data_IF_344529525033
#
_entry.id   IF_344529525033
#
_cell.length_a   1.000
_cell.length_b   1.000
_cell.length_c   1.000
_cell.angle_alpha   90.00
_cell.angle_beta   90.00
_cell.angle_gamma   90.00
#
_symmetry.space_group_name_H-M   'P 1'
#
loop_
_entity.id
_entity.type
_entity.pdbx_description
1 polymer ?
#
# COMPACT_ATOMS: atom_id res chain seq x y z
N UNK A 1 25.53 9.60 42.81
CA UNK A 1 25.15 8.17 41.79
C UNK A 1 23.69 8.49 41.28
N UNK A 2 22.58 9.49 42.61
CA UNK A 2 21.37 9.45 42.24
C UNK A 2 20.68 9.98 40.88
N UNK A 3 21.91 10.48 40.01
CA UNK A 3 21.35 11.68 39.10
C UNK A 3 21.50 10.49 37.78
N UNK A 4 22.51 9.51 38.01
CA UNK A 4 22.92 8.60 37.06
C UNK A 4 22.30 7.71 36.81
N UNK A 5 21.75 6.97 37.88
CA UNK A 5 20.46 6.14 38.41
C UNK A 5 19.55 6.90 37.51
N UNK A 6 19.08 7.69 38.11
CA UNK A 6 18.13 8.53 36.97
C UNK A 6 17.68 8.22 35.23
N UNK A 7 18.79 9.04 35.58
CA UNK A 7 19.63 8.89 33.41
C UNK A 7 19.34 7.34 32.83
N UNK A 8 19.91 6.34 34.25
CA UNK A 8 19.68 5.12 33.46
C UNK A 8 18.12 4.68 33.12
N UNK A 9 18.04 5.17 34.32
CA UNK A 9 16.07 4.50 34.04
C UNK A 9 15.24 5.04 33.64
N UNK A 10 15.98 6.79 32.78
CA UNK A 10 15.41 7.23 32.12
C UNK A 10 15.58 7.11 30.17
N UNK A 11 17.24 6.31 30.67
CA UNK A 11 17.25 5.67 29.35
C UNK A 11 16.23 4.04 28.98
N UNK A 12 16.19 3.58 29.89
CA UNK A 12 15.29 2.19 30.19
C UNK A 12 13.69 2.07 29.52
N UNK A 13 13.19 3.67 30.13
CA UNK A 13 12.10 3.80 29.43
C UNK A 13 12.09 4.22 28.20
N UNK A 14 12.82 5.14 27.37
CA UNK A 14 12.80 4.83 26.51
C UNK A 14 12.89 4.26 25.52
N UNK A 15 13.91 3.41 25.71
CA UNK A 15 14.13 1.67 25.33
C UNK A 15 12.82 1.42 24.76
N UNK A 16 12.19 1.17 25.90
CA UNK A 16 10.62 0.48 26.11
C UNK A 16 9.76 1.40 25.29
N UNK A 17 9.50 2.27 25.61
CA UNK A 17 8.66 3.63 24.46
C UNK A 17 9.23 3.42 23.08
N UNK A 18 10.29 2.77 22.32
CA UNK A 18 11.34 2.98 20.92
C UNK A 18 10.29 1.42 20.94
N UNK A 19 10.85 0.18 21.85
CA UNK A 19 9.98 -0.86 20.71
C UNK A 19 8.56 -0.85 21.08
N UNK A 20 7.96 0.06 21.55
CA UNK A 20 6.40 -0.10 21.61
C UNK A 20 6.12 0.68 20.48
N UNK A 21 6.97 1.69 20.16
CA UNK A 21 6.63 2.44 18.85
C UNK A 21 6.57 2.03 17.83
N UNK A 22 8.22 0.86 17.78
CA UNK A 22 8.56 0.26 16.27
C UNK A 22 7.70 -0.96 15.98
N UNK A 23 7.42 -1.78 17.35
CA UNK A 23 5.99 -2.51 17.19
C UNK A 23 4.46 -2.20 16.64
N UNK A 24 4.31 -0.88 16.85
CA UNK A 24 3.46 -0.35 16.12
C UNK A 24 3.22 -0.10 14.83
N UNK A 25 4.56 0.39 14.33
CA UNK A 25 4.59 0.89 13.01
C UNK A 25 4.88 -0.32 12.29
N UNK A 26 5.15 -1.59 12.98
CA UNK A 26 5.54 -2.75 11.86
C UNK A 26 3.99 -3.21 11.80
N UNK A 27 2.91 -3.32 13.03
CA UNK A 27 1.85 -3.79 12.86
C UNK A 27 1.06 -2.02 11.52
N UNK A 28 1.27 -1.36 11.43
CA UNK A 28 0.72 -0.31 10.51
C UNK A 28 1.23 -0.42 9.45
N UNK A 29 2.59 -1.12 9.27
CA UNK A 29 3.06 -1.49 7.92
C UNK A 29 2.36 -2.63 7.38
N UNK A 30 2.13 -3.96 8.15
CA UNK A 30 1.38 -4.82 7.20
C UNK A 30 0.20 -4.74 7.33
N UNK A 31 -0.69 -3.59 7.57
CA UNK A 31 -2.22 -3.22 7.82
C UNK A 31 -2.02 -2.05 6.36
N UNK A 32 -1.54 -1.77 6.05
CA UNK A 32 -1.16 -0.41 4.82
C UNK A 32 -0.58 -1.21 3.63
N UNK A 33 0.03 -2.79 4.03
CA UNK A 33 0.55 -3.40 2.64
C UNK A 33 -0.47 -3.92 1.89
N UNK A 34 -1.44 -4.47 2.90
CA UNK A 34 -2.79 -4.93 2.73
C UNK A 34 -3.66 -4.38 2.03
N UNK A 35 -3.77 -2.97 2.40
CA UNK A 35 -4.80 -1.92 1.60
C UNK A 35 -4.36 -1.70 0.61
N UNK A 36 -2.89 -1.50 0.46
CA UNK A 36 -2.03 -1.16 -0.84
C UNK A 36 -2.43 -2.32 -1.81
N UNK A 37 -2.57 -3.77 -1.41
CA UNK A 37 -2.48 -4.62 -1.80
C UNK A 37 -4.25 -4.95 -2.61
N UNK A 38 -5.04 -4.28 -1.64
CA UNK A 38 -6.60 -4.50 -2.00
C UNK A 38 -7.05 -3.49 -2.70
N UNK A 39 -6.38 -2.33 -2.77
CA UNK A 39 -6.39 -1.10 -3.65
C UNK A 39 -6.61 -1.56 -5.06
N UNK A 40 -5.21 -1.89 -4.99
CA UNK A 40 -4.46 -2.90 -6.51
C UNK A 40 -5.55 -3.88 -6.81
N UNK A 41 -6.16 -4.40 -6.60
CA UNK A 41 -7.29 -5.91 -6.48
C UNK A 41 -8.45 -4.92 -7.15
N UNK A 42 -8.92 -4.16 -6.44
CA UNK A 42 -9.96 -2.89 -6.65
C UNK A 42 -9.84 -2.56 -8.35
N UNK A 43 -8.78 -1.72 -8.51
CA UNK A 43 -8.17 -1.59 -9.67
C UNK A 43 -8.49 -2.62 -10.87
N UNK A 44 -7.54 -3.54 -11.00
CA UNK A 44 -7.62 -4.95 -11.81
C UNK A 44 -9.42 -5.20 -12.02
N UNK A 45 -10.08 -5.05 -11.02
CA UNK A 45 -11.15 -5.71 -10.63
C UNK A 45 -12.08 -4.99 -11.46
N UNK A 46 -12.05 -3.31 -11.34
CA UNK A 46 -12.41 -2.41 -12.29
C UNK A 46 -12.38 -2.73 -13.82
N UNK A 47 -10.97 -2.94 -14.15
CA UNK A 47 -10.49 -3.11 -15.38
C UNK A 47 -11.34 -4.18 -15.89
N UNK A 48 -10.90 -5.04 -15.28
CA UNK A 48 -11.40 -6.53 -15.85
C UNK A 48 -13.02 -6.42 -16.23
N UNK A 49 -13.72 -6.11 -15.18
CA UNK A 49 -15.02 -5.55 -15.28
C UNK A 49 -15.90 -4.60 -16.82
N UNK A 50 -14.90 -3.93 -16.77
CA UNK A 50 -15.15 -3.48 -17.73
C UNK A 50 -14.94 -3.78 -19.17
N UNK A 51 -13.29 -4.68 -19.49
CA UNK A 51 -13.08 -5.14 -20.78
C UNK A 51 -14.59 -6.14 -20.85
N UNK A 52 -14.57 -7.32 -19.12
CA UNK A 52 -16.23 -7.95 -19.52
C UNK A 52 -16.84 -6.93 -20.47
N UNK A 53 -17.74 -6.59 -19.51
CA UNK A 53 -18.70 -5.80 -19.85
C UNK A 53 -18.69 -5.04 -21.86
N UNK A 54 -17.18 -4.81 -22.04
CA UNK A 54 -17.09 -4.46 -23.44
C UNK A 54 -17.31 -5.15 -24.84
N UNK A 55 -17.11 -6.59 -24.01
CA UNK A 55 -16.75 -7.81 -24.81
C UNK A 55 -18.59 -8.21 -24.85
N UNK A 56 -19.25 -8.08 -23.39
CA UNK A 56 -20.79 -8.40 -23.58
C UNK A 56 -21.36 -7.44 -24.41
N UNK A 57 -20.83 -6.25 -24.61
CA UNK A 57 -21.94 -5.14 -25.31
C UNK A 57 -21.21 -5.57 -27.01
N UNK A 58 -20.40 -6.15 -27.33
CA UNK A 58 -19.75 -6.14 -28.50
C UNK A 58 -20.61 -7.33 -29.05
N UNK A 59 -20.88 -8.80 -28.55
CA UNK A 59 -21.51 -9.88 -28.56
C UNK A 59 -23.29 -9.24 -28.62
N UNK A 60 -23.89 -8.42 -28.01
CA UNK A 60 -24.97 -8.19 -28.04
C UNK A 60 -25.45 -7.00 -29.04
N UNK A 61 -24.53 -6.26 -29.29
CA UNK A 61 -24.60 -5.43 -30.32
C UNK A 61 -24.37 -6.19 -31.84
N UNK A 62 -23.27 -6.80 -31.84
CA UNK A 62 -23.36 -7.68 -33.12
C UNK A 62 -24.15 -8.67 -33.14
N UNK A 63 -25.05 -9.16 -32.38
CA UNK A 63 -26.50 -10.12 -32.82
C UNK A 63 -27.99 -8.53 -33.08
N UNK A 64 -27.78 -7.67 -32.86
CA UNK A 64 -28.56 -6.52 -32.74
C UNK A 64 -28.20 -5.89 -34.52
N UNK A 65 -26.62 -5.60 -34.57
CA UNK A 65 -26.93 -5.52 -36.32
C UNK A 65 -26.88 -6.55 -36.85
N UNK A 66 -26.87 -7.58 -36.91
CA UNK A 66 -27.62 -8.82 -38.06
C UNK A 66 -29.00 -9.20 -38.24
N UNK A 67 -29.54 -8.65 -37.21
CA UNK A 67 -30.91 -8.35 -36.76
C UNK A 67 -31.25 -7.21 -37.66
N UNK A 68 -30.94 -5.60 -37.37
CA UNK A 68 -31.22 -4.33 -38.32
C UNK A 68 -30.65 -4.51 -39.95
N UNK A 69 -29.35 -5.38 -40.04
CA UNK A 69 -29.15 -5.65 -41.37
C UNK A 69 -30.18 -6.46 -42.23
N UNK A 70 -30.58 -7.42 -41.69
CA UNK A 70 -31.99 -8.23 -42.02
C UNK A 70 -32.89 -7.50 -42.31
N UNK A 71 -33.77 -6.50 -41.32
CA UNK A 71 -34.83 -5.66 -41.61
C UNK A 71 -34.76 -5.06 -42.87
N UNK A 72 -33.22 -4.30 -42.75
CA UNK A 72 -32.95 -3.55 -43.71
C UNK A 72 -32.91 -4.15 -45.04
N UNK A 73 -32.77 -4.92 -45.19
CA UNK A 73 -32.48 -5.91 -46.53
C UNK A 73 -34.23 -6.27 -47.06
N UNK A 74 -34.98 -6.82 -45.85
CA UNK A 74 -36.06 -6.95 -46.28
C UNK A 74 -37.02 -5.63 -46.56
N UNK A 75 -36.97 -4.87 -46.30
CA UNK A 75 -37.74 -3.60 -46.44
C UNK A 75 -37.32 -3.07 -47.79
N UNK A 76 -36.08 -3.58 -48.61
CA UNK A 76 -35.50 -2.78 -49.83
C UNK A 76 -35.67 -4.32 -50.61
N UNK A 77 -36.65 -5.22 -50.52
CA UNK A 77 -36.69 -6.61 -51.07
C UNK A 77 -35.37 -7.66 -51.28
N UNK A 78 -34.68 -7.43 -50.45
CA UNK A 78 -33.30 -8.09 -50.56
C UNK A 78 -33.52 -9.48 -49.65
N UNK A 79 -33.38 -10.72 -49.94
CA UNK A 79 -33.49 -11.63 -49.31
C UNK A 79 -32.10 -11.47 -48.40
N UNK A 80 -31.99 -11.21 -47.25
CA UNK A 80 -30.26 -11.46 -46.09
C UNK A 80 -29.58 -12.15 -46.56
N UNK A 81 -30.05 -13.32 -46.74
CA UNK A 81 -29.13 -14.70 -46.50
C UNK A 81 -29.09 -15.33 -48.01
N UNK A 82 -28.93 -14.30 -49.17
CA UNK A 82 -29.10 -14.26 -50.37
C UNK A 82 -28.51 -12.98 -51.12
N UNK A 83 -27.91 -12.12 -50.50
CA UNK A 83 -27.52 -10.60 -50.53
C UNK A 83 -26.28 -10.63 -50.93
N UNK A 84 -26.18 -10.19 -52.26
CA UNK A 84 -24.86 -10.03 -52.90
C UNK A 84 -23.49 -8.94 -52.31
N UNK A 85 -22.27 -9.23 -51.95
CA UNK A 85 -21.57 -7.76 -51.91
C UNK A 85 -21.64 -6.75 -52.19
N UNK A 86 -22.20 -6.40 -53.36
CA UNK A 86 -23.01 -4.81 -53.37
C UNK A 86 -24.07 -4.98 -52.71
N UNK A 87 -25.12 -5.59 -52.76
CA UNK A 87 -26.36 -5.38 -51.80
C UNK A 87 -25.84 -5.05 -50.30
N UNK A 88 -24.87 -5.99 -49.48
CA UNK A 88 -24.35 -5.94 -48.57
C UNK A 88 -23.96 -4.78 -47.90
N UNK A 89 -23.15 -4.21 -49.15
CA UNK A 89 -22.48 -2.86 -48.78
C UNK A 89 -23.24 -1.84 -49.08
N UNK A 90 -24.59 -1.62 -49.62
CA UNK A 90 -25.36 -0.71 -49.60
C UNK A 90 -26.03 -0.47 -48.69
N UNK A 91 -26.53 -1.73 -48.37
CA UNK A 91 -27.35 -1.97 -46.39
C UNK A 91 -26.37 -1.59 -45.40
N UNK A 92 -25.02 -2.01 -45.33
CA UNK A 92 -24.20 -0.86 -44.32
C UNK A 92 -24.21 0.41 -44.57
N UNK A 93 -24.34 0.84 -45.83
CA UNK A 93 -24.27 2.13 -45.70
C UNK A 93 -25.78 2.85 -45.53
N UNK A 94 -26.39 2.43 -45.37
CA UNK A 94 -27.96 2.84 -45.18
C UNK A 94 -28.26 2.40 -43.74
N UNK A 95 -27.64 1.72 -43.24
CA UNK A 95 -27.22 1.72 -41.67
C UNK A 95 -26.28 2.68 -40.69
N UNK A 96 -25.69 2.77 -42.04
CA UNK A 96 -24.53 3.76 -41.15
C UNK A 96 -25.36 5.04 -41.26
N UNK A 97 -25.73 5.49 -42.27
CA UNK A 97 -26.47 6.83 -42.85
C UNK A 97 -27.39 7.02 -41.15
N UNK A 98 -28.10 6.14 -40.87
CA UNK A 98 -29.01 6.20 -39.84
C UNK A 98 -27.85 5.89 -38.72
N UNK A 99 -27.07 6.26 -38.30
CA UNK A 99 -25.61 6.07 -37.07
C UNK A 99 -25.74 4.73 -36.79
N UNK A 100 -26.15 3.41 -37.27
CA UNK A 100 -25.90 2.06 -36.76
C UNK A 100 -24.94 1.77 -37.77
N UNK A 101 -23.56 1.81 -37.03
CA UNK A 101 -22.26 1.32 -37.68
C UNK A 101 -22.12 -0.32 -37.23
N UNK A 102 -21.44 -0.96 -38.14
CA UNK A 102 -21.20 -2.53 -37.81
C UNK A 102 -20.10 -2.51 -36.68
N UNK A 103 -19.41 -1.58 -36.52
CA UNK A 103 -18.32 -1.90 -35.08
C UNK A 103 -18.82 -1.03 -33.98
N UNK A 104 -19.36 -1.95 -32.99
CA UNK A 104 -19.78 -1.57 -31.71
C UNK A 104 -18.96 -0.51 -30.93
N UNK A 105 -19.48 0.30 -30.63
CA UNK A 105 -18.24 1.36 -29.32
C UNK A 105 -19.49 1.16 -28.24
N UNK A 106 -18.80 0.37 -27.23
CA UNK A 106 -19.44 0.57 -25.64
C UNK A 106 -19.19 1.89 -24.97
N UNK A 107 -18.25 2.57 -25.51
CA UNK A 107 -18.30 3.92 -25.17
C UNK A 107 -19.32 4.95 -25.82
N UNK A 108 -19.77 4.99 -26.66
CA UNK A 108 -20.92 5.48 -27.43
C UNK A 108 -22.41 5.48 -26.62
N UNK A 109 -22.74 6.35 -26.32
CA UNK A 109 -24.07 6.68 -25.85
C UNK A 109 -24.60 6.94 -26.65
N UNK A 110 -24.36 7.27 -27.71
CA UNK A 110 -25.39 7.88 -29.16
C UNK A 110 -25.71 6.47 -29.55
N UNK A 111 -24.22 5.59 -30.14
CA UNK A 111 -24.84 4.12 -30.37
C UNK A 111 -25.61 3.43 -29.78
N UNK A 112 -25.56 3.73 -28.31
CA UNK A 112 -26.55 2.41 -27.49
C UNK A 112 -28.01 2.91 -27.81
N UNK A 113 -28.32 4.55 -27.79
CA UNK A 113 -29.64 4.81 -27.82
C UNK A 113 -29.61 4.57 -29.36
N UNK A 114 -28.95 4.74 -30.48
CA UNK A 114 -29.43 4.42 -31.83
C UNK A 114 -30.35 2.84 -31.50
N UNK A 115 -28.77 1.84 -30.80
CA UNK A 115 -29.47 0.18 -31.22
C UNK A 115 -30.96 -0.04 -30.68
N UNK A 116 -30.80 0.56 -29.33
CA UNK A 116 -32.41 0.13 -28.17
C UNK A 116 -33.66 0.75 -29.06
N UNK A 117 -33.27 2.16 -29.64
CA UNK A 117 -34.50 2.73 -30.33
C UNK A 117 -34.85 2.30 -31.53
N UNK A 118 -33.70 2.19 -32.49
CA UNK A 118 -34.08 0.59 -33.89
C UNK A 118 -34.76 -0.26 -33.50
N UNK A 119 -34.59 -1.08 -31.95
CA UNK A 119 -35.47 -2.04 -31.71
C UNK A 119 -36.78 -1.99 -31.74
N UNK A 120 -36.95 -0.54 -30.56
CA UNK A 120 -38.54 -0.43 -30.71
C UNK A 120 -39.11 0.23 -31.70
N UNK A 121 -38.19 1.38 -32.25
CA UNK A 121 -39.44 1.86 -33.92
C UNK A 121 -39.37 0.58 -34.88
N UNK A 122 -38.67 -0.41 -35.10
CA UNK A 122 -39.25 -1.55 -35.28
C UNK A 122 -38.91 -3.05 -35.05
N UNK A 123 -40.03 -3.08 -33.99
CA UNK A 123 -40.20 -3.52 -33.39
C UNK A 123 -40.57 -4.86 -33.57
N UNK A 124 -42.18 -4.84 -34.89
CA UNK A 124 -42.75 -5.45 -35.93
C UNK A 124 -41.81 -6.44 -36.72
N UNK A 125 -40.79 -5.67 -37.29
CA UNK A 125 -39.91 -6.28 -38.47
C UNK A 125 -38.80 -7.04 -37.64
N UNK A 126 -38.47 -6.69 -36.86
CA UNK A 126 -37.45 -6.98 -35.94
C UNK A 126 -37.73 -8.39 -35.12
N UNK A 127 -39.34 -8.19 -34.84
CA UNK A 127 -39.96 -10.15 -34.73
C UNK A 127 -39.70 -10.98 -35.28
N UNK A 128 -40.23 -10.25 -36.55
CA UNK A 128 -40.58 -11.37 -38.39
C UNK A 128 -38.75 -11.90 -38.44
N UNK A 129 -37.79 -10.82 -38.26
CA UNK A 129 -36.40 -11.42 -38.79
C UNK A 129 -36.38 -12.76 -37.17
N UNK A 130 -36.97 -12.23 -36.17
CA UNK A 130 -35.70 -13.12 -35.33
C UNK A 130 -37.17 -14.52 -35.37
N UNK A 131 -37.78 -14.29 -35.32
CA UNK A 131 -39.29 -15.27 -35.67
C UNK A 131 -38.14 -16.33 -37.20
N UNK A 132 -38.48 -15.59 -37.92
CA UNK A 132 -37.58 -16.58 -39.10
C UNK A 132 -36.51 -17.58 -38.74
N UNK A 133 -35.51 -16.83 -37.73
CA UNK A 133 -34.34 -17.24 -37.35
C UNK A 133 -34.51 -18.17 -36.32
N UNK A 134 -35.39 -18.27 -35.17
CA UNK A 134 -35.87 -19.34 -34.73
C UNK A 134 -36.29 -20.35 -35.41
N UNK A 135 -37.49 -19.86 -36.12
CA UNK A 135 -38.16 -21.22 -37.16
C UNK A 135 -37.04 -22.24 -37.64
N UNK A 136 -36.09 -21.36 -38.43
CA UNK A 136 -35.27 -22.02 -39.23
C UNK A 136 -34.09 -22.50 -38.17
N UNK A 137 -33.73 -22.16 -37.14
CA UNK A 137 -33.00 -22.90 -36.07
C UNK A 137 -33.72 -24.49 -35.83
N UNK A 138 -34.90 -24.47 -35.41
CA UNK A 138 -35.78 -25.18 -35.13
C UNK A 138 -36.13 -26.35 -36.44
N UNK A 139 -35.79 -26.35 -37.57
CA UNK A 139 -36.10 -26.88 -38.52
C UNK A 139 -37.90 -27.49 -38.98
N UNK A 140 -38.49 -25.90 -38.39
CA UNK A 140 -39.56 -25.60 -39.13
C UNK A 140 -40.89 -26.34 -37.89
N UNK A 141 -39.98 -27.42 -36.69
CA UNK A 141 -40.70 -28.30 -36.16
C UNK A 141 -41.95 -27.69 -34.85
N UNK A 142 -41.59 -25.92 -34.84
CA UNK A 142 -42.41 -25.08 -33.97
C UNK A 142 -43.44 -24.86 -34.61
N UNK A 143 -44.89 -24.81 -33.70
CA UNK A 143 -45.88 -23.84 -33.73
C UNK A 143 -45.72 -22.10 -34.08
N UNK A 144 -46.37 -21.82 -34.86
CA UNK A 144 -46.01 -20.50 -34.64
C UNK A 144 -46.25 -19.49 -33.44
N UNK A 145 -47.06 -19.46 -32.65
CA UNK A 145 -47.48 -19.52 -31.06
C UNK A 145 -46.05 -19.30 -30.72
N UNK A 146 -45.59 -20.45 -30.56
CA UNK A 146 -44.29 -21.02 -30.05
C UNK A 146 -42.89 -20.03 -30.67
N UNK A 147 -42.86 -20.04 -31.90
CA UNK A 147 -42.12 -19.82 -32.47
C UNK A 147 -42.00 -17.69 -32.18
N UNK A 148 -43.55 -17.33 -32.39
CA UNK A 148 -43.42 -15.66 -31.57
C UNK A 148 -43.23 -15.44 -30.09
N UNK A 149 -43.64 -16.28 -29.19
CA UNK A 149 -42.91 -16.40 -28.13
C UNK A 149 -41.53 -16.26 -28.11
N UNK A 150 -40.57 -17.22 -28.62
CA UNK A 150 -39.33 -17.28 -28.38
C UNK A 150 -39.06 -16.06 -29.22
N UNK A 151 -39.21 -15.35 -30.08
CA UNK A 151 -38.80 -14.32 -30.71
C UNK A 151 -38.79 -12.80 -29.95
N UNK A 152 -40.12 -12.85 -29.54
CA UNK A 152 -39.95 -11.60 -27.88
C UNK A 152 -38.66 -12.34 -26.90
N UNK A 153 -38.71 -13.29 -26.46
CA UNK A 153 -37.99 -13.76 -25.60
C UNK A 153 -36.05 -13.31 -26.49
N UNK A 154 -35.92 -13.74 -26.91
CA UNK A 154 -34.81 -13.19 -28.15
C UNK A 154 -34.08 -11.63 -28.44
N UNK A 155 -35.46 -11.15 -28.76
CA UNK A 155 -35.37 -9.10 -28.37
C UNK A 155 -34.90 -8.87 -27.25
N UNK A 156 -35.71 -9.08 -26.44
CA UNK A 156 -35.62 -9.46 -24.57
C UNK A 156 -34.31 -9.29 -24.19
N UNK A 157 -33.99 -10.31 -24.58
CA UNK A 157 -32.17 -10.89 -24.11
C UNK A 157 -31.80 -9.79 -25.16
N UNK A 158 -31.37 -9.63 -26.28
CA UNK A 158 -30.75 -8.94 -26.85
C UNK A 158 -30.66 -7.21 -26.30
N UNK A 159 -31.90 -6.60 -25.85
CA UNK A 159 -31.54 -5.46 -25.66
C UNK A 159 -31.67 -5.44 -24.10
N UNK A 160 -31.82 -6.44 -23.07
CA UNK A 160 -31.36 -6.38 -21.74
C UNK A 160 -29.69 -6.59 -21.72
N UNK A 161 -29.11 -7.35 -22.59
CA UNK A 161 -28.04 -7.82 -22.70
C UNK A 161 -27.11 -6.50 -23.49
N UNK A 162 -27.70 -5.60 -24.34
CA UNK A 162 -27.02 -4.27 -24.70
C UNK A 162 -27.43 -2.98 -23.57
N UNK A 163 -28.34 -3.16 -23.14
CA UNK A 163 -28.78 -2.48 -21.75
C UNK A 163 -27.51 -2.29 -20.42
N UNK A 164 -27.55 -4.11 -20.35
CA UNK A 164 -27.05 -4.60 -18.78
C UNK A 164 -25.34 -4.08 -19.22
N UNK A 165 -24.53 -4.47 -20.62
CA UNK A 165 -23.22 -3.99 -20.65
C UNK A 165 -23.04 -2.95 -20.73
N UNK A 166 -23.89 -1.87 -21.59
CA UNK A 166 -23.20 -0.58 -21.71
C UNK A 166 -23.39 -0.40 -20.41
N UNK A 167 -24.60 -0.23 -19.23
CA UNK A 167 -24.44 0.12 -17.71
C UNK A 167 -23.58 -0.23 -17.27
N UNK A 168 -22.72 -1.62 -17.28
CA UNK A 168 -21.85 -2.12 -16.75
C UNK A 168 -20.31 -1.25 -16.49
N UNK A 169 -20.05 -1.55 -18.12
CA UNK A 169 -18.96 -0.66 -18.85
C UNK A 169 -18.80 0.67 -17.81
N UNK A 170 -20.35 1.44 -17.69
CA UNK A 170 -19.79 2.80 -17.56
C UNK A 170 -19.84 3.45 -16.34
N UNK A 171 -20.65 1.93 -15.18
CA UNK A 171 -20.35 1.91 -13.52
C UNK A 171 -18.61 1.57 -13.66
N UNK A 172 -18.69 0.71 -14.24
CA UNK A 172 -16.76 0.52 -13.71
C UNK A 172 -16.08 1.66 -13.84
N UNK A 173 -16.05 2.41 -15.27
CA UNK A 173 -15.65 3.36 -16.01
C UNK A 173 -15.56 4.53 -15.07
N UNK A 174 -17.04 4.77 -14.72
CA UNK A 174 -16.86 6.41 -14.00
C UNK A 174 -16.64 5.69 -12.41
N UNK A 175 -16.43 4.41 -12.14
CA UNK A 175 -15.70 4.68 -10.89
C UNK A 175 -14.36 4.61 -10.67
N UNK A 176 -13.44 3.84 -11.80
CA UNK A 176 -12.41 4.09 -11.99
C UNK A 176 -12.17 5.23 -12.42
N UNK A 177 -12.61 5.87 -13.08
CA UNK A 177 -11.92 7.51 -13.23
C UNK A 177 -12.36 8.62 -12.10
N UNK A 178 -13.52 8.02 -11.13
CA UNK A 178 -13.46 9.01 -9.91
C UNK A 178 -12.35 8.73 -8.90
N UNK A 179 -11.84 7.39 -9.34
CA UNK A 179 -11.33 7.16 -8.01
C UNK A 179 -9.57 7.62 -8.23
N UNK A 180 -9.53 7.72 -9.79
CA UNK A 180 -8.27 7.92 -10.30
C UNK A 180 -8.15 9.57 -10.37
N UNK A 181 -9.41 10.30 -10.42
CA UNK A 181 -9.15 11.75 -10.70
C UNK A 181 -9.16 12.50 -9.07
N UNK A 182 -9.48 11.23 -8.15
CA UNK A 182 -9.37 11.62 -7.09
C UNK A 182 -8.45 11.33 -6.16
N UNK A 183 -7.15 10.85 -6.77
CA UNK A 183 -5.71 10.18 -6.56
C UNK A 183 -5.33 9.30 -5.62
N UNK A 184 -6.83 8.33 -5.52
CA UNK A 184 -6.76 7.59 -5.03
C UNK A 184 -5.95 6.21 -4.88
N UNK A 185 -5.23 5.99 -6.06
CA UNK A 185 -4.10 5.17 -5.94
C UNK A 185 -2.87 5.51 -5.71
N UNK A 186 -2.73 6.75 -6.13
CA UNK A 186 -1.54 7.38 -5.80
C UNK A 186 -1.48 7.56 -4.65
N UNK A 187 -2.53 7.66 -3.50
CA UNK A 187 -2.37 8.34 -2.46
C UNK A 187 -2.22 7.30 -1.58
N UNK A 188 -2.90 6.50 -1.78
CA UNK A 188 -2.35 4.75 -0.90
C UNK A 188 -1.05 4.40 -1.37
N UNK A 189 -0.27 4.30 -2.59
CA UNK A 189 0.74 4.10 -2.67
C UNK A 189 2.06 4.99 -1.73
N UNK A 190 1.63 6.14 -1.45
CA UNK A 190 2.52 7.23 -0.74
C UNK A 190 2.44 7.02 0.26
N UNK A 191 0.96 6.63 0.84
CA UNK A 191 0.58 6.33 2.24
C UNK A 191 1.57 5.62 2.76
N UNK A 192 1.76 4.02 1.91
CA UNK A 192 2.64 2.96 2.40
C UNK A 192 3.74 3.28 2.23
N UNK A 193 4.63 4.05 1.19
CA UNK A 193 5.61 4.47 1.16
C UNK A 193 6.05 5.28 2.67
N UNK A 194 5.01 6.29 2.85
CA UNK A 194 5.23 6.96 4.08
C UNK A 194 5.56 6.45 4.73
N UNK A 195 4.87 4.75 5.86
CA UNK A 195 4.78 4.64 6.50
C UNK A 195 6.17 3.07 6.90
N UNK A 196 6.21 3.17 5.57
CA UNK A 196 7.55 2.37 5.89
C UNK A 196 9.05 2.99 6.16
N UNK A 197 8.47 4.26 5.32
CA UNK A 197 9.81 5.17 5.85
C UNK A 197 9.72 5.73 7.46
N UNK A 198 8.63 5.97 7.71
CA UNK A 198 8.41 5.74 9.56
C UNK A 198 8.92 4.83 10.31
N UNK A 199 8.61 3.77 9.59
CA UNK A 199 9.23 2.22 10.90
C UNK A 199 10.61 2.37 10.37
N UNK A 200 11.10 2.86 9.28
CA UNK A 200 13.09 2.62 9.28
C UNK A 200 13.13 3.40 10.39
N UNK A 201 12.71 5.22 10.41
CA UNK A 201 13.02 5.82 10.96
C UNK A 201 13.01 5.36 12.25
N UNK A 202 12.00 4.69 12.86
CA UNK A 202 12.00 4.58 14.18
C UNK A 202 12.46 3.21 14.66
N UNK A 203 13.40 2.48 13.71
CA UNK A 203 14.53 1.40 13.54
C UNK A 203 15.38 1.95 14.38
N UNK A 204 15.98 2.80 13.46
CA UNK A 204 17.26 4.19 13.92
C UNK A 204 17.02 4.90 15.19
N UNK A 205 16.27 5.45 15.32
CA UNK A 205 15.71 6.06 16.49
C UNK A 205 15.40 4.85 18.00
N UNK A 206 15.49 3.53 18.09
CA UNK A 206 15.75 2.58 18.97
C UNK A 206 17.19 2.22 18.91
N UNK A 207 18.13 1.99 17.47
CA UNK A 207 19.09 1.75 17.49
C UNK A 207 20.39 2.92 18.33
N UNK A 208 19.78 3.97 18.07
CA UNK A 208 19.94 5.43 19.14
C UNK A 208 19.71 5.14 20.28
N UNK A 209 18.63 4.99 20.84
CA UNK A 209 18.88 5.07 22.27
C UNK A 209 19.41 3.67 23.13
N UNK A 210 19.41 2.62 22.50
CA UNK A 210 19.85 1.38 22.73
C UNK A 210 21.45 1.56 22.85
N UNK A 211 22.21 2.68 21.82
CA UNK A 211 23.18 3.03 21.87
C UNK A 211 23.61 4.03 23.61
N UNK A 212 22.92 4.80 23.73
CA UNK A 212 22.64 6.06 24.37
C UNK A 212 22.49 5.31 26.31
N UNK A 213 21.87 4.18 26.24
CA UNK A 213 21.62 3.25 27.08
C UNK A 213 23.16 2.54 27.62
N UNK A 214 23.55 2.09 26.86
CA UNK A 214 24.66 1.67 26.63
C UNK A 214 26.13 2.77 27.46
N UNK A 215 26.04 3.55 26.82
CA UNK A 215 26.95 4.57 26.80
C UNK A 215 26.26 5.39 28.51
N UNK A 216 25.38 5.37 29.43
CA UNK A 216 24.97 5.62 30.35
C UNK A 216 25.06 4.35 31.11
N UNK A 217 24.92 3.15 30.81
CA UNK A 217 25.29 2.22 31.77
C UNK A 217 27.07 2.03 32.10
N UNK A 218 27.93 2.80 30.96
CA UNK A 218 29.22 2.78 31.23
C UNK A 218 30.00 3.94 31.77
N UNK A 219 29.01 5.37 31.66
CA UNK A 219 29.26 6.28 32.96
C UNK A 219 28.85 6.11 34.08
N UNK A 220 27.98 5.14 34.46
CA UNK A 220 27.70 4.64 36.00
C UNK A 220 28.74 4.14 36.28
N UNK A 221 29.44 2.82 35.41
CA UNK A 221 30.67 2.06 35.96
C UNK A 221 31.38 2.48 36.64
N UNK A 222 31.95 3.88 35.51
CA UNK A 222 32.90 4.54 35.46
C UNK A 222 32.96 5.37 36.74
N UNK A 223 31.94 5.56 37.47
CA UNK A 223 31.35 7.36 38.40
C UNK A 223 31.61 5.74 39.60
N UNK A 224 31.26 4.98 39.60
CA UNK A 224 31.58 3.68 40.80
C UNK A 224 32.55 3.51 40.91
N UNK A 225 33.80 3.13 39.82
CA UNK A 225 35.36 3.36 40.24
C UNK A 225 35.63 4.45 40.77
N UNK A 226 35.71 5.47 40.17
CA UNK A 226 35.77 6.88 40.70
C UNK A 226 35.77 7.00 42.21
N UNK A 227 34.36 7.09 42.64
CA UNK A 227 34.08 6.86 44.09
C UNK A 227 34.92 5.74 44.41
N UNK A 228 34.90 4.98 44.28
CA UNK A 228 36.36 3.29 44.77
C UNK A 228 37.48 3.95 45.30
N UNK A 229 38.19 4.78 43.75
CA UNK A 229 39.30 5.37 43.93
C UNK A 229 39.24 6.45 44.89
N UNK A 230 38.42 7.03 45.35
CA UNK A 230 38.46 8.48 46.17
C UNK A 230 38.42 7.65 47.27
N UNK A 231 37.68 6.77 47.67
CA UNK A 231 37.38 6.27 49.15
C UNK A 231 38.67 5.89 49.63
N UNK A 232 39.67 4.90 48.81
CA UNK A 232 41.44 4.52 48.60
C UNK A 232 41.95 5.61 49.00
N UNK A 233 41.77 6.90 48.32
CA UNK A 233 42.72 8.20 48.42
C UNK A 233 42.67 8.59 49.78
N UNK A 234 41.36 8.71 50.42
CA UNK A 234 40.94 8.84 51.56
C UNK A 234 41.19 8.37 52.86
N UNK A 235 41.38 6.94 52.53
CA UNK A 235 41.78 5.83 53.14
C UNK A 235 43.57 6.23 53.27
N UNK A 236 44.14 6.28 52.24
CA UNK A 236 45.69 6.38 52.05
C UNK A 236 46.07 8.05 52.73
N UNK A 237 45.28 9.03 52.53
CA UNK A 237 45.42 10.34 53.48
C UNK A 237 45.19 10.20 54.70
N UNK A 238 44.08 9.14 55.21
CA UNK A 238 43.98 9.23 56.95
C UNK A 238 45.01 8.71 57.11
N UNK A 239 45.76 7.44 56.47
CA UNK A 239 47.04 6.70 57.20
C UNK A 239 48.20 7.67 57.19
N UNK A 240 48.65 8.68 56.11
CA UNK A 240 49.60 9.60 56.20
C UNK A 240 49.06 10.73 57.31
N UNK A 241 48.29 11.06 57.29
CA UNK A 241 47.63 12.06 58.45
C UNK A 241 48.37 11.23 60.06
N UNK A 242 47.58 9.92 60.22
CA UNK A 242 48.04 9.09 61.84
C UNK A 242 49.47 9.14 61.49
N UNK A 243 49.98 8.96 60.46
CA UNK A 243 51.62 8.32 60.11
C UNK A 243 52.40 9.72 61.04
N UNK A 244 52.19 11.18 60.21
CA UNK A 244 52.24 12.12 60.58
C UNK A 244 52.45 12.32 61.70
N UNK A 245 51.08 12.34 62.38
CA UNK A 245 50.93 12.76 63.83
C UNK A 245 51.72 11.82 64.50
N UNK A 246 51.93 10.04 64.56
CA UNK A 246 52.70 9.89 64.93
C UNK A 246 54.41 10.13 65.00
N UNK A 247 54.82 10.72 63.97
CA UNK A 247 56.29 11.64 63.59
C UNK A 247 56.47 12.01 64.74
N UNK A 248 55.97 12.89 65.89
CA UNK A 248 56.41 13.02 67.20
C UNK A 248 56.83 12.08 67.71
N UNK A 249 57.11 10.70 67.82
CA UNK A 249 57.42 9.70 68.53
C UNK A 249 58.27 8.84 68.05
N UNK A 250 59.05 9.29 66.56
CA UNK A 250 60.88 8.53 66.57
C UNK A 250 60.12 7.32 65.12
N UNK A 251 59.26 7.56 64.38
CA UNK A 251 58.98 6.46 63.57
C UNK A 251 59.52 6.60 61.64
N UNK A 252 60.67 7.06 61.49
CA UNK A 252 60.59 7.18 59.59
C UNK A 252 60.00 5.77 58.99
N UNK A 253 59.83 4.78 59.13
CA UNK A 253 59.47 3.87 58.64
C UNK A 253 57.64 3.89 58.00
N UNK A 254 57.00 4.19 59.08
CA UNK A 254 55.68 4.66 59.02
C UNK A 254 55.07 5.80 57.88
N UNK A 255 55.75 6.63 57.67
CA UNK A 255 55.69 7.80 56.59
C UNK A 255 56.07 7.22 55.53
N UNK A 256 56.45 6.55 54.96
CA UNK A 256 57.43 5.98 53.57
C UNK A 256 56.27 4.95 53.57
N UNK A 257 55.62 4.03 54.25
CA UNK A 257 54.79 3.17 53.62
C UNK A 257 53.45 4.02 53.39
N UNK A 258 52.87 4.81 54.54
CA UNK A 258 52.13 5.86 53.96
C UNK A 258 52.41 6.06 52.34
N UNK A 259 53.33 7.19 52.16
CA UNK A 259 53.44 7.78 50.85
C UNK A 259 53.21 6.70 49.80
N UNK A 260 54.13 5.56 50.08
CA UNK A 260 53.87 4.08 49.36
C UNK A 260 52.62 4.00 48.54
N UNK A 261 51.76 3.96 49.57
CA UNK A 261 50.20 3.62 49.40
C UNK A 261 49.79 4.67 48.68
N UNK A 262 49.82 5.39 49.44
CA UNK A 262 48.83 7.06 48.34
C UNK A 262 49.56 7.26 47.26
N UNK A 263 50.41 7.00 46.56
CA UNK A 263 51.10 7.35 45.43
C UNK A 263 51.02 5.62 44.23
N UNK A 264 50.46 4.31 45.23
CA UNK A 264 49.95 3.57 44.24
C UNK A 264 48.40 3.72 43.91
N UNK A 265 47.37 4.47 45.29
CA UNK A 265 45.83 4.32 45.16
C UNK A 265 45.79 5.80 44.28
N UNK A 266 46.68 6.73 43.91
CA UNK A 266 46.50 7.90 43.13
C UNK A 266 46.69 7.49 41.31
N UNK A 267 47.53 6.09 41.43
CA UNK A 267 48.16 5.98 39.99
C UNK A 267 46.82 4.50 39.52
N UNK A 268 46.12 4.28 40.57
CA UNK A 268 44.96 3.14 40.21
C UNK A 268 43.98 4.34 39.80
N UNK A 269 43.80 5.23 40.77
CA UNK A 269 42.53 6.32 40.36
C UNK A 269 42.79 7.22 38.81
N UNK A 270 44.25 7.36 38.43
CA UNK A 270 44.65 7.76 37.26
C UNK A 270 44.42 6.28 35.78
N UNK A 271 44.62 5.46 36.14
CA UNK A 271 45.02 4.58 35.49
C UNK A 271 43.42 4.13 34.61
N UNK A 272 42.50 4.03 35.64
CA UNK A 272 41.43 2.53 35.83
C UNK A 272 40.16 4.21 35.76
N UNK A 273 40.30 5.21 36.45
CA UNK A 273 38.57 6.12 36.41
C UNK A 273 39.04 6.93 35.32
N UNK A 274 39.92 7.66 34.65
CA UNK A 274 40.42 8.13 33.85
C UNK A 274 40.12 7.54 32.50
N UNK A 275 40.65 6.16 32.33
CA UNK A 275 40.46 5.22 30.73
C UNK A 275 39.18 5.00 31.25
N UNK A 276 38.08 4.56 31.75
CA UNK A 276 36.60 4.62 31.85
C UNK A 276 35.91 5.73 31.75
N UNK A 277 36.24 6.90 32.08
CA UNK A 277 35.66 8.31 31.42
C UNK A 277 35.67 8.57 30.31
N UNK A 278 37.18 8.36 29.74
CA UNK A 278 37.63 8.76 28.61
C UNK A 278 36.66 7.66 27.43
N UNK A 279 36.68 6.48 27.77
CA UNK A 279 36.19 6.00 27.10
C UNK A 279 34.31 6.06 26.81
N UNK A 280 33.78 5.89 27.98
CA UNK A 280 31.93 6.76 27.90
C UNK A 280 31.74 7.91 27.30
N UNK A 281 32.92 9.04 27.32
CA UNK A 281 32.78 10.10 26.84
C UNK A 281 32.99 10.27 24.99
N UNK A 282 33.97 9.11 24.94
CA UNK A 282 34.30 9.13 23.27
C UNK A 282 32.84 8.24 22.89
N UNK A 283 32.01 7.31 22.99
CA UNK A 283 30.94 6.81 23.10
C UNK A 283 30.10 7.45 23.39
N UNK A 284 29.86 8.52 23.90
CA UNK A 284 28.60 9.38 24.20
C UNK A 284 28.68 10.45 22.91
N UNK A 285 30.17 11.07 22.21
CA UNK A 285 30.68 11.84 21.16
C UNK A 285 29.74 11.17 20.22
N UNK A 286 30.13 10.11 20.06
CA UNK A 286 30.22 9.07 18.71
C UNK A 286 28.58 8.70 18.68
N UNK A 287 27.81 8.54 19.60
CA UNK A 287 26.25 8.69 19.83
C UNK A 287 25.91 10.15 19.51
N UNK A 288 26.16 11.30 20.00
CA UNK A 288 25.52 12.48 19.31
C UNK A 288 25.75 12.43 18.33
N UNK A 289 26.92 12.29 17.05
CA UNK A 289 27.31 12.38 15.86
C UNK A 289 26.12 11.66 15.26
N UNK A 290 26.07 9.99 15.76
CA UNK A 290 25.14 9.16 14.67
C UNK A 290 23.60 10.03 14.99
N UNK A 291 22.93 10.68 15.86
CA UNK A 291 21.52 11.28 16.22
C UNK A 291 21.49 12.59 15.35
N UNK A 292 22.92 13.22 15.08
CA UNK A 292 23.15 14.15 14.14
C UNK A 292 22.35 13.98 13.05
N UNK A 293 23.33 12.76 12.48
CA UNK A 293 22.99 12.43 11.25
C UNK A 293 21.79 11.91 10.56
N UNK A 294 20.83 11.39 11.68
CA UNK A 294 19.75 10.46 10.98
C UNK A 294 18.63 11.66 11.20
#
# INVERSE_FOLDING_TARGET
DAGIDSALAGAGALATGADTLSGGLTKLEAGSDKLSAGTTQLKSSLEAGKTQAAESYSTAYGSFYKVAFAVTCMSQGINPNSATPQQQAVIAAALAQSGISQTPDVTSKTQYALATGYILKNYASVKQVVAATVSAAAGGQLDEATVSSKADEQIVTMTSGLSQAYQAYNNCNTTLSSLEDAGYFDGMTSLNEGIKSANSGATQLKAGIDQLSTGAGQLSAGSKQLKSGLGTLSTGLNTLSTSVGSFSTYREGTLCSSLYVLNLNAGKLQQEGTAVLQSGLSQLTANNATLKSG
#
